data_IF_966268245380
#
_entry.id   IF_966268245380
#
_cell.length_a   1.000
_cell.length_b   1.000
_cell.length_c   1.000
_cell.angle_alpha   90.00
_cell.angle_beta   90.00
_cell.angle_gamma   90.00
#
_symmetry.space_group_name_H-M   'P 1'
#
loop_
_entity.id
_entity.type
_entity.pdbx_description
1 polymer ?
#
# COMPACT_ATOMS: atom_id res chain seq x y z
N UNK A 1 -14.44 24.02 -20.65
CA UNK A 1 -12.66 23.64 -21.11
C UNK A 1 -11.74 23.21 -19.74
N UNK A 2 -11.34 21.75 -20.29
CA UNK A 2 -10.21 21.44 -19.13
C UNK A 2 -9.02 22.85 -19.26
N UNK A 3 -8.78 23.30 -18.00
CA UNK A 3 -7.56 23.85 -18.42
C UNK A 3 -6.62 23.01 -16.93
N UNK A 4 -5.34 22.86 -17.04
CA UNK A 4 -4.23 22.70 -16.46
C UNK A 4 -4.05 21.16 -15.34
N UNK A 5 -5.03 20.16 -15.14
CA UNK A 5 -5.18 18.99 -14.66
C UNK A 5 -3.76 18.08 -14.98
N UNK A 6 -2.30 18.60 -15.94
CA UNK A 6 -2.15 17.30 -16.48
C UNK A 6 -0.28 17.46 -16.43
N UNK A 7 -0.20 18.19 -15.10
CA UNK A 7 1.33 18.37 -14.72
C UNK A 7 1.42 18.34 -13.21
N UNK A 8 0.46 18.39 -12.28
CA UNK A 8 0.81 18.48 -10.65
C UNK A 8 0.82 16.59 -10.39
N UNK A 9 -0.37 16.01 -11.20
CA UNK A 9 -0.31 14.47 -10.68
C UNK A 9 1.33 13.91 -11.10
N UNK A 10 1.65 14.52 -11.67
CA UNK A 10 3.59 14.07 -12.56
C UNK A 10 4.04 13.49 -11.12
N UNK A 11 3.71 13.45 -9.88
CA UNK A 11 4.85 13.43 -8.66
C UNK A 11 3.69 12.47 -8.40
N UNK A 12 2.78 12.01 -8.52
CA UNK A 12 2.19 10.56 -7.27
C UNK A 12 2.88 9.38 -7.13
N UNK A 13 3.59 9.97 -5.80
CA UNK A 13 4.26 9.17 -4.51
C UNK A 13 5.34 8.73 -5.22
N UNK A 14 5.98 8.13 -5.84
CA UNK A 14 7.14 7.86 -6.34
C UNK A 14 6.53 6.27 -6.58
N UNK A 15 5.90 6.08 -7.76
CA UNK A 15 5.43 5.04 -8.27
C UNK A 15 5.24 3.44 -7.59
N UNK A 16 3.55 3.60 -7.14
CA UNK A 16 2.98 2.93 -6.59
C UNK A 16 2.94 2.89 -5.12
N UNK A 17 3.47 3.36 -4.32
CA UNK A 17 2.93 4.05 -2.73
C UNK A 17 2.12 5.02 -2.81
N UNK A 18 1.29 4.89 -1.88
CA UNK A 18 0.09 5.97 -1.45
C UNK A 18 -0.08 6.27 -0.10
N UNK A 19 -0.23 7.32 0.01
CA UNK A 19 -0.33 8.09 1.39
C UNK A 19 -1.27 7.05 2.82
N UNK A 20 -0.75 6.61 3.60
CA UNK A 20 -1.56 6.18 4.61
C UNK A 20 -2.75 6.70 4.97
N UNK A 21 -3.47 7.67 4.74
CA UNK A 21 -4.77 8.04 5.55
C UNK A 21 -5.75 8.15 4.10
N UNK A 22 -5.13 7.60 3.07
CA UNK A 22 -5.90 7.62 1.90
C UNK A 22 -6.27 5.79 1.59
N UNK A 23 -6.10 4.81 2.97
CA UNK A 23 -6.05 3.24 2.44
C UNK A 23 -7.19 2.90 2.55
N UNK A 24 -7.96 2.03 2.17
CA UNK A 24 -9.10 1.61 1.67
C UNK A 24 -9.43 0.61 3.20
N UNK A 25 -10.32 0.79 3.67
CA UNK A 25 -10.93 -0.52 4.87
C UNK A 25 -10.86 -1.75 3.74
N UNK A 26 -11.12 -2.71 4.24
CA UNK A 26 -11.37 -4.32 4.11
C UNK A 26 -10.38 -4.88 2.99
N UNK A 27 -9.18 -4.13 2.55
CA UNK A 27 -8.77 -4.53 1.15
C UNK A 27 -7.32 -4.78 1.47
N UNK A 28 -6.96 -6.06 1.02
CA UNK A 28 -5.34 -6.61 0.78
C UNK A 28 -4.59 -5.23 0.34
N UNK A 29 -3.68 -4.80 1.71
CA UNK A 29 -3.07 -3.91 1.23
C UNK A 29 -1.41 -3.93 1.69
N UNK A 30 -0.15 -3.28 1.18
CA UNK A 30 1.00 -3.81 1.54
C UNK A 30 1.40 -2.63 2.24
N UNK A 31 1.60 -2.39 3.37
CA UNK A 31 2.39 -1.03 4.50
C UNK A 31 3.57 -0.97 3.79
N UNK A 32 3.97 0.24 3.71
CA UNK A 32 5.74 0.54 4.41
C UNK A 32 5.86 1.91 5.07
N UNK A 33 6.74 2.16 5.52
CA UNK A 33 7.27 3.19 6.00
C UNK A 33 8.44 3.76 5.44
N UNK A 34 8.35 4.92 5.03
CA UNK A 34 9.32 5.67 4.04
C UNK A 34 9.56 7.04 4.98
N UNK A 35 10.84 7.33 5.00
CA UNK A 35 11.60 8.33 5.45
C UNK A 35 12.32 9.04 4.30
N UNK A 36 13.79 8.36 4.76
CA UNK A 36 14.66 8.52 3.67
C UNK A 36 14.72 7.62 2.53
N UNK A 37 14.07 6.03 2.93
CA UNK A 37 14.44 5.17 2.22
C UNK A 37 12.73 4.61 2.25
N UNK A 38 12.64 3.34 1.17
CA UNK A 38 11.24 2.92 1.09
C UNK A 38 11.92 1.08 2.45
N UNK A 39 10.75 1.10 3.10
CA UNK A 39 10.81 0.08 3.83
C UNK A 39 9.24 -0.43 3.80
N UNK A 40 9.31 -1.36 2.93
CA UNK A 40 7.64 -2.42 2.94
C UNK A 40 7.81 -3.13 3.94
N UNK A 41 6.88 -3.92 4.52
CA UNK A 41 6.68 -4.65 5.85
C UNK A 41 6.77 -6.01 5.06
N UNK A 42 6.30 -5.82 3.65
CA UNK A 42 6.41 -7.45 2.79
C UNK A 42 5.29 -8.62 2.99
N UNK A 43 4.34 -7.77 3.84
CA UNK A 43 3.58 -8.62 3.99
C UNK A 43 1.91 -8.05 3.48
N UNK A 44 0.64 -8.51 3.51
CA UNK A 44 -0.58 -8.44 3.23
C UNK A 44 -1.28 -7.45 4.16
N UNK A 45 -1.57 -6.31 4.62
CA UNK A 45 -2.44 -6.00 5.64
C UNK A 45 -3.70 -5.93 5.13
N UNK A 46 -4.58 -5.45 6.52
CA UNK A 46 -5.64 -4.68 6.15
C UNK A 46 -6.22 -3.75 7.22
N UNK A 47 -6.94 -2.80 7.08
CA UNK A 47 -7.21 -1.67 7.39
C UNK A 47 -8.21 -1.96 8.10
N UNK A 48 -8.19 -1.90 9.33
CA UNK A 48 -9.89 -2.34 10.68
C UNK A 48 -10.12 -1.21 11.60
N UNK A 49 -11.00 -1.25 12.34
CA UNK A 49 -11.24 -0.01 13.48
C UNK A 49 -10.46 0.68 14.47
N UNK A 50 -9.60 -0.62 14.75
CA UNK A 50 -8.30 -1.35 15.52
C UNK A 50 -7.29 -0.46 15.09
N UNK A 51 -7.05 -0.29 13.94
CA UNK A 51 -5.65 0.08 13.25
C UNK A 51 -5.33 -1.25 11.90
N UNK A 52 -4.10 -1.84 12.04
CA UNK A 52 -3.91 -2.56 10.91
C UNK A 52 -3.65 -3.40 11.58
N UNK A 53 -3.89 -4.91 10.39
CA UNK A 53 -4.04 -6.94 10.59
C UNK A 53 -3.17 -7.02 9.87
N UNK A 54 -2.28 -7.80 10.43
CA UNK A 54 -1.46 -8.59 9.13
C UNK A 54 -1.78 -9.90 8.99
N UNK A 55 -2.44 -10.07 7.46
CA UNK A 55 -3.60 -10.90 7.21
C UNK A 55 -2.69 -12.09 6.58
N UNK A 56 -1.45 -12.66 6.86
CA UNK A 56 -0.42 -13.83 6.83
C UNK A 56 -0.83 -14.33 8.45
N UNK A 57 -0.75 -13.49 9.69
CA UNK A 57 -0.45 -13.81 10.95
C UNK A 57 -1.49 -13.96 11.84
N UNK A 58 -2.32 -12.61 11.62
CA UNK A 58 -3.78 -12.57 12.16
C UNK A 58 -3.81 -11.82 13.13
N UNK A 59 -2.31 -10.94 13.37
CA UNK A 59 -2.02 -9.98 14.54
C UNK A 59 -2.00 -8.81 14.05
N UNK A 60 -2.43 -8.12 14.83
CA UNK A 60 -2.47 -6.47 14.87
C UNK A 60 -0.41 -5.76 14.72
N UNK A 61 -0.44 -5.10 13.37
CA UNK A 61 0.49 -4.45 13.38
C UNK A 61 1.06 -2.96 14.08
N UNK A 62 2.53 -3.66 14.74
CA UNK A 62 2.80 -2.56 15.70
C UNK A 62 3.89 -1.67 15.25
N UNK A 63 3.66 -1.50 13.85
CA UNK A 63 4.81 -0.52 13.21
C UNK A 63 3.95 0.26 12.75
N UNK A 64 4.56 1.79 12.84
CA UNK A 64 3.58 3.24 12.32
C UNK A 64 4.07 3.20 10.66
N UNK A 65 3.23 2.69 9.69
CA UNK A 65 3.56 2.60 8.18
C UNK A 65 2.73 4.48 7.95
N UNK A 66 3.59 4.91 7.17
CA UNK A 66 3.48 6.38 6.06
C UNK A 66 2.76 5.96 5.29
N UNK A 67 2.77 5.06 4.16
CA UNK A 67 2.56 5.11 3.07
C UNK A 67 1.94 2.92 2.62
N UNK A 68 1.23 3.49 2.08
CA UNK A 68 0.48 2.03 1.73
C UNK A 68 0.63 1.55 -0.46
N UNK A 69 0.50 0.19 -0.97
CA UNK A 69 -0.08 -0.01 -1.76
C UNK A 69 -1.06 -1.13 -1.94
N UNK A 70 -1.34 -1.80 -3.16
CA UNK A 70 -2.17 -2.70 -3.38
C UNK A 70 -0.86 -4.12 -3.29
N UNK A 71 -1.87 -5.03 -2.13
CA UNK A 71 -1.14 -6.23 -2.40
C UNK A 71 -0.89 -6.34 -3.76
N UNK A 72 0.45 -7.08 -4.16
CA UNK A 72 0.48 -7.71 -5.44
C UNK A 72 1.08 -8.97 -4.94
N UNK A 73 0.26 -10.40 -4.86
CA UNK A 73 1.16 -11.56 -4.82
C UNK A 73 2.57 -11.88 -6.28
N UNK A 74 3.53 -11.97 -5.23
CA UNK A 74 4.60 -12.46 -6.38
C UNK A 74 4.25 -13.86 -7.08
N UNK A 75 3.16 -14.21 -7.26
CA UNK A 75 2.75 -15.39 -8.40
C UNK A 75 2.52 -14.89 -9.58
N UNK A 76 3.70 -15.14 -10.51
CA UNK A 76 4.11 -14.79 -11.99
C UNK A 76 2.37 -15.58 -12.20
N UNK A 77 1.78 -15.52 -12.84
CA UNK A 77 0.94 -16.47 -13.73
C UNK A 77 1.48 -17.80 -14.14
N UNK A 78 1.48 -18.46 -14.03
CA UNK A 78 1.54 -19.42 -14.11
C UNK A 78 0.69 -19.89 -14.92
N UNK A 79 0.83 -19.23 -15.95
CA UNK A 79 -0.09 -20.13 -17.79
C UNK A 79 0.53 -21.19 -17.28
N UNK A 80 -0.59 -22.33 -17.02
CA UNK A 80 -0.51 -23.99 -17.16
C UNK A 80 -0.79 -23.84 -18.59
N UNK A 81 0.38 -24.29 -19.51
CA UNK A 81 -0.29 -24.91 -20.45
C UNK A 81 0.14 -26.61 -20.75
#
# INVERSE_FOLDING_TARGET
>A
MQRFLSSVRRWFSVLGWRDIASAPFDCAIELAVIDDKRHPLGFPCIRRADGWLNLSTMQAVSASPTHWRHWQPDVLPMCCC
#
